data_IF_359297007923
#
_entry.id   IF_359297007923
#
_cell.length_a   1.000
_cell.length_b   1.000
_cell.length_c   1.000
_cell.angle_alpha   90.00
_cell.angle_beta   90.00
_cell.angle_gamma   90.00
#
_symmetry.space_group_name_H-M   'P 1'
#
loop_
_entity.id
_entity.type
_entity.pdbx_description
1 polymer ?
#
# COMPACT_ATOMS: atom_id res chain seq x y z
N UNK A 1 22.45 29.35 -10.41
CA UNK A 1 22.45 28.34 -10.16
C UNK A 1 21.60 27.72 -8.67
N UNK A 2 20.46 27.45 -8.86
CA UNK A 2 19.12 26.41 -8.15
C UNK A 2 20.00 25.70 -7.15
N UNK A 3 20.52 25.64 -5.72
CA UNK A 3 21.19 24.78 -4.81
C UNK A 3 20.19 23.79 -5.28
N UNK A 4 21.21 22.49 -4.99
CA UNK A 4 19.94 21.39 -5.40
C UNK A 4 19.89 20.93 -3.60
N UNK A 5 18.08 20.51 -3.63
CA UNK A 5 17.84 20.31 -2.56
C UNK A 5 18.92 19.29 -1.38
N UNK A 6 18.22 19.74 -0.18
CA UNK A 6 18.54 18.38 1.19
C UNK A 6 17.75 18.14 1.37
N UNK A 7 17.31 16.35 1.42
CA UNK A 7 16.59 15.62 2.13
C UNK A 7 16.50 15.17 3.01
N UNK A 8 16.08 15.11 4.59
CA UNK A 8 15.95 14.33 5.76
C UNK A 8 14.41 13.54 5.64
N UNK A 9 14.70 12.46 5.81
CA UNK A 9 13.67 11.23 6.15
C UNK A 9 13.86 11.07 7.41
N UNK A 10 12.72 10.87 7.78
CA UNK A 10 11.84 10.29 9.14
C UNK A 10 11.76 9.37 9.03
N UNK A 11 12.19 8.19 9.70
CA UNK A 11 11.50 6.66 8.93
C UNK A 11 11.59 5.95 10.72
N UNK A 12 10.71 5.38 10.86
CA UNK A 12 10.49 4.28 12.07
C UNK A 12 10.57 2.89 11.97
N UNK A 13 10.25 2.67 10.82
CA UNK A 13 10.61 0.95 10.84
C UNK A 13 12.14 0.78 9.46
N UNK A 14 12.67 0.15 9.56
CA UNK A 14 13.78 -0.62 8.91
C UNK A 14 12.53 -1.58 7.62
N UNK A 15 12.79 -1.53 5.93
CA UNK A 15 12.30 -2.60 5.61
C UNK A 15 13.29 -3.70 5.81
N UNK A 16 12.33 -4.83 6.57
CA UNK A 16 12.99 -6.06 7.05
C UNK A 16 13.00 -7.19 5.45
N UNK A 17 13.68 -7.31 4.99
CA UNK A 17 14.12 -8.76 3.79
C UNK A 17 14.30 -9.65 5.05
N UNK A 18 13.46 -10.95 4.63
CA UNK A 18 14.00 -12.18 5.21
C UNK A 18 13.82 -13.13 4.27
N UNK A 19 14.84 -13.96 4.12
CA UNK A 19 14.89 -15.16 3.60
C UNK A 19 14.67 -15.54 2.21
N UNK A 20 14.61 -17.17 1.66
CA UNK A 20 13.86 -17.46 -0.06
C UNK A 20 12.16 -17.61 0.47
N UNK A 21 11.74 -16.91 0.07
CA UNK A 21 10.28 -16.85 -0.11
C UNK A 21 9.04 -16.17 1.22
N UNK A 22 10.22 -15.31 1.81
CA UNK A 22 9.08 -14.81 2.79
C UNK A 22 9.73 -13.47 2.34
N UNK A 23 8.49 -12.50 2.55
CA UNK A 23 8.69 -11.25 2.56
C UNK A 23 7.64 -10.41 3.98
N UNK A 24 8.70 -9.82 4.12
CA UNK A 24 7.93 -9.18 5.42
C UNK A 24 8.06 -7.38 5.50
N UNK A 25 7.25 -6.86 5.29
CA UNK A 25 7.00 -5.84 4.70
C UNK A 25 7.61 -5.08 3.42
N UNK A 26 7.11 -5.87 2.95
CA UNK A 26 7.59 -5.33 1.03
C UNK A 26 8.62 -6.01 0.38
N UNK A 27 8.19 -6.03 -1.19
CA UNK A 27 9.21 -5.98 -2.41
C UNK A 27 8.72 -5.20 -3.53
N UNK A 28 8.07 -3.89 -3.04
CA UNK A 28 7.50 -3.00 -3.82
C UNK A 28 8.98 -1.81 -4.25
N UNK A 29 9.38 -3.03 -5.07
CA UNK A 29 10.59 -1.99 -5.98
C UNK A 29 9.54 -0.44 -6.49
N UNK A 30 10.72 0.27 -6.42
CA UNK A 30 10.80 1.47 -7.79
C UNK A 30 10.17 1.27 -8.75
N UNK A 31 9.59 2.07 -9.46
CA UNK A 31 9.09 1.61 -11.11
C UNK A 31 9.37 2.83 -12.02
N UNK A 32 9.42 2.59 -13.29
CA UNK A 32 9.97 3.47 -14.39
C UNK A 32 11.11 4.75 -13.75
N UNK A 33 10.07 5.60 -14.26
CA UNK A 33 11.11 6.94 -13.83
C UNK A 33 11.65 6.95 -12.62
N UNK A 34 11.21 6.46 -11.60
CA UNK A 34 11.27 6.69 -10.34
C UNK A 34 12.81 5.71 -10.42
N UNK A 35 12.58 4.46 -10.52
CA UNK A 35 13.58 3.69 -10.61
C UNK A 35 14.54 3.87 -10.84
N UNK A 36 14.42 4.47 -12.17
CA UNK A 36 15.50 5.09 -12.93
C UNK A 36 16.36 6.14 -12.47
N UNK A 37 16.13 6.89 -11.89
CA UNK A 37 16.47 8.25 -10.82
C UNK A 37 16.62 7.58 -9.96
N UNK A 38 16.71 6.62 -9.50
CA UNK A 38 17.02 6.05 -7.95
C UNK A 38 18.04 5.35 -8.20
N UNK A 39 18.44 4.50 -9.56
CA UNK A 39 19.84 3.79 -9.60
C UNK A 39 20.80 4.58 -10.12
N UNK A 40 19.92 5.87 -10.56
CA UNK A 40 21.18 6.98 -11.47
C UNK A 40 21.62 7.86 -9.52
N UNK A 41 20.92 7.85 -8.86
CA UNK A 41 21.37 9.32 -7.71
C UNK A 41 21.59 8.37 -6.44
N UNK A 42 20.85 7.25 -6.39
CA UNK A 42 20.62 6.36 -4.76
C UNK A 42 21.43 5.37 -4.29
N UNK A 43 21.30 4.73 -5.58
CA UNK A 43 22.14 3.60 -5.49
C UNK A 43 24.11 3.45 -5.40
N UNK A 44 24.41 2.49 -4.92
CA UNK A 44 25.69 2.98 -4.29
C UNK A 44 26.99 2.85 -5.61
N UNK A 45 26.34 2.82 -6.34
CA UNK A 45 27.47 2.59 -7.71
C UNK A 45 26.92 3.75 -8.90
N UNK A 46 25.45 4.30 -8.65
CA UNK A 46 24.80 5.42 -8.73
C UNK A 46 25.80 6.35 -9.31
N UNK A 47 25.94 6.63 -10.41
CA UNK A 47 27.04 7.90 -11.50
C UNK A 47 27.12 9.29 -10.73
N UNK A 48 25.35 9.60 -9.95
CA UNK A 48 25.39 11.00 -9.21
C UNK A 48 25.01 10.66 -8.23
N UNK A 49 25.08 9.23 -7.51
CA UNK A 49 25.01 9.65 -6.19
C UNK A 49 25.54 10.38 -5.12
N UNK A 50 24.69 11.43 -4.66
CA UNK A 50 25.46 11.83 -3.50
C UNK A 50 25.12 12.11 -2.07
N UNK A 51 25.59 10.55 -1.11
CA UNK A 51 24.87 10.24 -0.23
C UNK A 51 24.83 11.45 1.25
N UNK A 52 25.50 12.31 0.91
CA UNK A 52 25.66 14.00 1.39
C UNK A 52 24.33 14.49 1.66
N UNK A 53 24.18 14.43 0.57
CA UNK A 53 22.57 15.26 0.73
C UNK A 53 21.21 14.77 1.12
N UNK A 54 21.44 13.20 1.41
CA UNK A 54 19.99 12.83 2.49
C UNK A 54 20.54 12.19 3.70
N UNK A 55 20.04 13.15 4.65
CA UNK A 55 19.89 12.45 6.23
C UNK A 55 18.80 11.91 6.29
N UNK A 56 19.11 10.75 6.92
CA UNK A 56 18.20 9.50 7.66
C UNK A 56 18.06 9.63 8.72
N UNK A 57 16.67 10.31 9.62
CA UNK A 57 16.32 10.16 11.12
C UNK A 57 15.68 9.13 11.19
N UNK A 58 16.29 8.44 12.32
CA UNK A 58 15.59 7.09 13.14
C UNK A 58 14.80 8.44 13.96
N UNK A 59 12.94 8.28 13.53
CA UNK A 59 11.80 8.38 14.89
C UNK A 59 12.17 6.87 16.11
N UNK A 60 12.32 7.48 17.53
CA UNK A 60 12.14 6.63 18.56
C UNK A 60 10.47 6.15 18.42
N UNK A 61 10.40 5.21 19.00
CA UNK A 61 8.95 4.78 19.97
C UNK A 61 8.16 6.32 20.23
N UNK A 62 6.70 5.90 20.57
CA UNK A 62 6.06 6.56 20.75
C UNK A 62 6.12 7.42 22.73
N UNK A 63 7.24 6.02 23.24
CA UNK A 63 7.06 6.45 24.39
C UNK A 63 8.44 6.95 24.76
N UNK A 64 9.09 7.50 23.70
CA UNK A 64 10.80 7.60 23.82
C UNK A 64 10.83 9.04 24.18
N UNK A 65 11.00 9.33 25.21
CA UNK A 65 11.38 10.61 25.78
C UNK A 65 12.76 11.46 25.64
N UNK A 66 14.17 10.63 25.17
CA UNK A 66 15.21 10.99 24.95
C UNK A 66 16.15 10.35 23.83
N UNK A 67 16.06 10.66 22.60
CA UNK A 67 15.71 11.59 21.86
C UNK A 67 14.14 11.40 21.95
N UNK A 68 13.40 12.33 22.01
CA UNK A 68 12.14 12.33 21.78
C UNK A 68 11.59 13.01 20.54
N UNK A 69 10.40 12.36 19.75
CA UNK A 69 10.02 12.71 18.41
C UNK A 69 10.07 14.21 18.33
N UNK A 70 9.76 15.11 18.90
CA UNK A 70 9.02 16.43 19.06
C UNK A 70 10.59 17.14 18.71
N UNK A 71 11.55 16.46 19.39
CA UNK A 71 12.87 17.28 19.77
C UNK A 71 14.11 16.47 18.09
N UNK A 72 13.60 15.82 17.82
CA UNK A 72 13.96 15.30 16.37
C UNK A 72 13.31 16.15 15.46
N UNK A 73 11.38 16.36 15.59
CA UNK A 73 11.31 17.48 14.56
C UNK A 73 12.21 18.90 14.50
N UNK A 74 12.08 18.93 16.06
CA UNK A 74 12.77 20.94 16.19
C UNK A 74 14.07 20.82 15.84
N UNK A 75 14.92 19.46 15.80
CA UNK A 75 16.64 20.07 15.35
C UNK A 75 16.37 19.59 13.91
N UNK A 76 15.75 18.90 12.87
CA UNK A 76 16.08 18.76 11.77
C UNK A 76 14.96 19.32 10.86
N UNK A 77 14.13 19.82 11.06
CA UNK A 77 12.95 20.67 10.15
C UNK A 77 13.55 21.80 10.52
N UNK A 78 14.41 22.66 11.12
CA UNK A 78 15.13 23.50 11.32
C UNK A 78 15.87 24.11 9.30
N UNK A 79 15.65 25.11 8.53
CA UNK A 79 16.01 25.28 7.29
C UNK A 79 15.09 24.69 6.47
N UNK A 80 14.11 23.32 6.91
CA UNK A 80 13.25 22.66 5.73
C UNK A 80 12.45 23.56 4.86
N UNK A 81 12.28 23.56 4.08
CA UNK A 81 11.62 24.28 3.12
C UNK A 81 9.73 24.38 2.69
N UNK A 82 10.56 22.66 2.53
CA UNK A 82 8.81 21.92 2.13
C UNK A 82 8.87 20.53 3.11
N UNK A 83 7.71 20.20 2.93
CA UNK A 83 7.63 18.75 3.94
C UNK A 83 6.59 17.87 3.05
N UNK A 84 7.13 16.88 2.52
CA UNK A 84 6.50 15.78 1.67
C UNK A 84 5.95 14.58 2.73
N UNK A 85 4.90 14.61 2.59
CA UNK A 85 4.10 13.32 3.51
C UNK A 85 4.01 11.76 2.78
N UNK A 86 4.75 10.98 2.98
CA UNK A 86 4.49 9.85 2.14
C UNK A 86 4.55 8.57 3.11
N UNK A 87 3.36 8.84 3.72
CA UNK A 87 2.81 7.24 4.45
C UNK A 87 1.92 6.60 4.54
N UNK A 88 1.76 6.75 2.81
CA UNK A 88 0.62 5.53 2.36
C UNK A 88 -0.63 6.45 1.84
N UNK A 89 -1.61 5.80 1.69
CA UNK A 89 -3.23 6.10 1.47
C UNK A 89 -4.06 5.35 2.52
N UNK A 90 -5.02 6.31 2.78
CA UNK A 90 -6.54 5.79 3.03
C UNK A 90 -7.32 5.57 2.11
N UNK A 91 -8.08 4.61 1.82
CA UNK A 91 -9.34 3.65 1.38
C UNK A 91 -10.11 4.54 1.32
N UNK A 92 -10.94 5.16 0.10
CA UNK A 92 -12.40 6.01 -0.58
C UNK A 92 -13.33 4.70 0.06
N UNK A 93 -14.37 5.46 0.73
CA UNK A 93 -15.47 4.39 0.80
C UNK A 93 -15.57 4.44 -0.54
N UNK A 94 -16.24 3.05 -1.11
CA UNK A 94 -17.24 2.43 -2.24
C UNK A 94 -17.32 3.39 -2.83
N UNK A 95 -18.21 3.45 -3.75
CA UNK A 95 -19.25 4.80 -4.93
C UNK A 95 -20.23 3.64 -4.47
N UNK A 96 -21.01 4.08 -4.23
CA UNK A 96 -22.87 3.59 -3.98
C UNK A 96 -22.92 2.97 -5.55
N UNK A 97 -23.38 1.98 -5.94
CA UNK A 97 -23.36 0.96 -6.87
C UNK A 97 -24.95 0.96 -7.48
N UNK A 98 -25.24 1.47 -8.48
CA UNK A 98 -26.80 1.32 -8.70
C UNK A 98 -26.83 0.57 -10.07
N UNK A 99 -27.19 -0.44 -9.68
CA UNK A 99 -27.20 -1.51 -10.76
C UNK A 99 -28.52 -1.16 -11.61
N UNK A 100 -28.08 -0.62 -13.11
CA UNK A 100 -29.62 -1.31 -14.25
C UNK A 100 -30.27 -2.23 -13.99
N UNK A 101 -31.47 -2.10 -13.65
CA UNK A 101 -32.50 -4.01 -13.31
C UNK A 101 -32.28 -4.87 -12.65
N UNK A 102 -31.37 -4.72 -11.83
CA UNK A 102 -31.75 -5.13 -10.41
C UNK A 102 -32.50 -4.51 -9.15
N UNK A 103 -33.36 -4.53 -8.70
CA UNK A 103 -33.52 -4.30 -8.00
C UNK A 103 -33.30 -4.65 -6.34
N UNK A 104 -32.82 -5.70 -6.24
CA UNK A 104 -31.76 -5.78 -5.01
C UNK A 104 -30.66 -5.01 -4.75
N UNK A 105 -29.53 -5.53 -5.91
CA UNK A 105 -28.37 -4.67 -6.17
C UNK A 105 -29.00 -2.81 -5.96
N UNK A 106 -30.04 -2.41 -6.65
CA UNK A 106 -29.72 -1.16 -6.14
C UNK A 106 -30.58 -0.77 -5.07
N UNK A 107 -31.26 -1.58 -4.35
CA UNK A 107 -31.33 -1.25 -2.69
C UNK A 107 -30.45 -1.94 -1.88
N UNK A 108 -29.06 -2.26 -2.23
CA UNK A 108 -27.69 -2.10 -1.63
C UNK A 108 -26.96 -1.04 -1.75
N UNK A 109 -27.72 0.26 -1.63
CA UNK A 109 -26.89 1.35 -1.49
C UNK A 109 -25.89 1.55 -0.17
N UNK A 110 -25.99 0.84 1.06
CA UNK A 110 -24.53 0.56 1.78
C UNK A 110 -24.15 -0.64 2.08
N UNK A 111 -23.07 -0.96 2.71
CA UNK A 111 -22.88 -1.87 3.42
C UNK A 111 -22.11 -3.27 2.30
N UNK A 112 -21.64 -2.78 1.02
CA UNK A 112 -20.89 -3.62 -0.25
C UNK A 112 -19.36 -3.14 0.50
N UNK A 113 -18.83 -4.95 0.36
CA UNK A 113 -17.20 -4.91 1.34
C UNK A 113 -16.53 -5.31 -0.11
N UNK A 114 -15.27 -5.30 -0.05
CA UNK A 114 -14.36 -6.13 -0.88
C UNK A 114 -14.09 -7.15 -0.49
N UNK A 115 -14.22 -8.26 -1.00
CA UNK A 115 -13.72 -9.71 -0.92
C UNK A 115 -12.27 -9.95 -1.29
N UNK A 116 -11.41 -9.85 -0.23
CA UNK A 116 -9.77 -9.69 -0.56
C UNK A 116 -9.20 -11.23 -1.34
N UNK A 117 -9.81 -12.28 -1.07
CA UNK A 117 -9.58 -13.58 -1.75
C UNK A 117 -9.99 -13.64 -3.17
N UNK A 118 -11.55 -13.07 -3.00
CA UNK A 118 -12.17 -13.58 -4.56
C UNK A 118 -12.02 -12.05 -5.62
N UNK A 119 -12.03 -11.40 -5.41
CA UNK A 119 -11.58 -9.48 -5.49
C UNK A 119 -13.19 -9.43 -6.09
N UNK A 120 -14.19 -10.00 -5.62
CA UNK A 120 -15.61 -9.63 -5.67
C UNK A 120 -15.94 -8.50 -5.02
N UNK A 121 -17.20 -7.54 -4.83
CA UNK A 121 -17.90 -6.81 -4.55
C UNK A 121 -19.37 -7.83 -4.19
N UNK A 122 -19.25 -7.79 -2.35
CA UNK A 122 -20.90 -7.94 -2.03
C UNK A 122 -21.14 -7.58 -0.64
N UNK A 123 -22.27 -8.29 -0.01
CA UNK A 123 -22.59 -8.23 1.39
C UNK A 123 -23.02 -9.77 2.05
N UNK A 124 -23.53 -9.35 2.93
CA UNK A 124 -23.76 -11.19 3.78
C UNK A 124 -24.86 -11.14 3.90
N UNK A 125 -25.43 -11.88 3.58
CA UNK A 125 -27.02 -12.25 3.62
C UNK A 125 -27.64 -12.37 5.40
N UNK A 126 -28.13 -11.92 5.87
CA UNK A 126 -28.97 -11.78 7.34
C UNK A 126 -28.06 -11.80 8.69
N UNK A 127 -28.79 -11.66 9.36
CA UNK A 127 -28.09 -10.60 10.59
C UNK A 127 -26.58 -12.03 11.22
N UNK A 128 -26.42 -12.88 10.75
CA UNK A 128 -25.48 -13.73 11.17
C UNK A 128 -24.74 -14.50 10.85
N UNK A 129 -24.01 -13.94 9.80
CA UNK A 129 -22.70 -14.62 8.67
C UNK A 129 -23.28 -15.67 7.87
N UNK A 130 -24.62 -15.29 7.31
CA UNK A 130 -25.24 -16.24 5.73
C UNK A 130 -24.77 -15.82 4.84
N UNK A 131 -24.86 -16.46 4.16
CA UNK A 131 -24.15 -16.53 2.78
C UNK A 131 -23.59 -14.94 1.46
N UNK A 132 -22.69 -15.11 0.98
CA UNK A 132 -22.52 -14.04 0.83
C UNK A 132 -22.81 -13.88 -0.47
N UNK A 133 -23.87 -12.16 -0.61
CA UNK A 133 -24.09 -12.27 -2.38
C UNK A 133 -23.11 -10.99 -3.10
N UNK A 134 -23.13 -11.62 -4.06
CA UNK A 134 -22.14 -10.43 -4.97
C UNK A 134 -23.10 -9.87 -6.43
N UNK A 135 -22.44 -8.56 -6.46
CA UNK A 135 -22.61 -8.08 -7.25
C UNK A 135 -21.86 -8.65 -8.65
N UNK A 136 -23.07 -8.91 -9.44
CA UNK A 136 -22.19 -9.62 -10.87
C UNK A 136 -21.91 -8.66 -11.67
N UNK A 137 -20.76 -9.27 -12.21
CA UNK A 137 -19.75 -8.87 -13.14
C UNK A 137 -18.89 -7.72 -12.30
N UNK A 138 -18.94 -7.22 -11.02
CA UNK A 138 -18.00 -5.95 -10.76
C UNK A 138 -16.55 -7.01 -10.03
N UNK A 139 -15.48 -6.44 -9.81
CA UNK A 139 -14.14 -6.91 -9.34
C UNK A 139 -13.65 -6.07 -9.30
N UNK A 140 -12.89 -6.16 -8.11
CA UNK A 140 -11.28 -5.20 -7.89
C UNK A 140 -10.11 -6.17 -8.33
N UNK A 141 -9.14 -5.05 -8.68
CA UNK A 141 -7.58 -5.44 -7.90
C UNK A 141 -6.89 -4.24 -7.59
N UNK A 142 -5.20 -4.58 -7.91
CA UNK A 142 -4.40 -3.51 -7.23
C UNK A 142 -4.31 -2.46 -6.09
N UNK A 143 -3.96 -1.40 -5.85
CA UNK A 143 -3.46 -0.87 -4.34
C UNK A 143 -4.80 -0.48 -3.90
N UNK A 144 -5.76 -0.19 -4.90
CA UNK A 144 -7.33 0.03 -4.23
C UNK A 144 -7.93 -1.25 -3.46
N UNK A 145 -7.53 -2.41 -4.29
CA UNK A 145 -8.56 -3.32 -4.11
C UNK A 145 -7.31 -4.64 -4.11
N UNK A 146 -6.45 -4.91 -2.89
CA UNK A 146 -5.32 -5.21 -2.94
C UNK A 146 -5.52 -6.86 -2.50
N UNK A 147 -5.59 -7.71 -2.95
CA UNK A 147 -5.43 -9.50 -2.34
C UNK A 147 -5.04 -9.76 -1.06
N UNK A 148 -5.52 -10.27 -0.12
CA UNK A 148 -5.17 -11.25 1.07
C UNK A 148 -4.09 -12.54 1.00
N UNK A 149 -3.08 -12.29 1.15
CA UNK A 149 -2.13 -13.61 1.42
C UNK A 149 -1.49 -13.62 2.89
N UNK A 150 -1.32 -14.92 2.92
CA UNK A 150 -0.78 -15.45 3.90
C UNK A 150 0.73 -15.93 3.69
N UNK A 151 1.59 -15.24 4.53
CA UNK A 151 3.38 -15.95 3.80
C UNK A 151 3.27 -17.47 4.60
N UNK A 152 4.36 -17.67 4.12
CA UNK A 152 4.55 -19.58 5.20
C UNK A 152 5.21 -19.19 6.69
N UNK A 153 4.82 -18.48 7.09
CA UNK A 153 4.85 -18.15 8.57
C UNK A 153 3.93 -17.96 9.48
N UNK A 154 3.13 -17.83 8.28
CA UNK A 154 1.36 -17.38 8.95
C UNK A 154 1.11 -15.54 9.15
N UNK A 155 1.72 -14.93 8.48
CA UNK A 155 1.52 -13.22 8.38
C UNK A 155 0.57 -13.22 7.46
N UNK A 156 -0.16 -12.09 7.54
CA UNK A 156 -1.24 -12.38 7.10
C UNK A 156 -1.03 -10.45 6.40
N UNK A 157 -0.81 -10.39 5.33
CA UNK A 157 -0.96 -8.87 4.90
C UNK A 157 -1.72 -8.51 3.24
N UNK A 158 -2.04 -7.78 3.32
CA UNK A 158 -2.71 -6.92 1.89
C UNK A 158 -1.28 -6.52 0.80
N UNK A 159 -1.81 -7.37 -0.41
CA UNK A 159 -0.53 -7.89 -1.54
C UNK A 159 -0.53 -7.26 -2.57
N UNK A 160 0.45 -5.88 -2.23
CA UNK A 160 0.49 -4.41 -2.81
C UNK A 160 1.80 -4.11 -3.67
N UNK A 161 1.38 -4.35 -4.93
CA UNK A 161 2.86 -4.59 -6.03
C UNK A 161 2.46 -4.97 -7.22
N UNK A 162 2.88 -4.64 -8.19
CA UNK A 162 2.45 -4.89 -9.86
C UNK A 162 2.18 -6.78 -9.97
N UNK A 163 3.55 -7.63 -9.27
CA UNK A 163 3.75 -8.68 -9.77
C UNK A 163 2.74 -9.26 -8.98
N UNK A 164 2.04 -8.85 -7.36
CA UNK A 164 1.44 -9.64 -6.69
C UNK A 164 0.09 -9.57 -7.15
N UNK A 165 -0.33 -8.52 -7.66
CA UNK A 165 -1.46 -8.17 -8.28
C UNK A 165 -1.70 -9.02 -9.73
N UNK A 166 -0.97 -9.51 -10.09
CA UNK A 166 -0.75 -10.32 -11.59
C UNK A 166 -1.19 -11.75 -11.25
N UNK A 167 -0.50 -11.53 -9.94
CA UNK A 167 -0.50 -13.24 -9.65
C UNK A 167 -1.93 -13.47 -8.95
N UNK A 168 -2.45 -12.42 -8.62
CA UNK A 168 -3.95 -12.73 -8.03
C UNK A 168 -4.94 -13.03 -9.00
N UNK A 169 -4.42 -11.30 -10.47
CA UNK A 169 -5.57 -11.91 -11.56
C UNK A 169 -5.47 -13.33 -12.16
N UNK A 170 -4.48 -14.27 -12.30
CA UNK A 170 -4.45 -15.38 -12.75
C UNK A 170 -4.90 -16.28 -11.74
N UNK A 171 -4.79 -16.17 -10.44
CA UNK A 171 -5.89 -16.92 -9.78
C UNK A 171 -7.21 -16.93 -9.72
N UNK A 172 -7.89 -15.78 -9.85
CA UNK A 172 -9.18 -15.21 -9.54
C UNK A 172 -9.49 -15.44 -10.96
N UNK A 173 -9.04 -14.88 -11.95
CA UNK A 173 -9.49 -14.08 -13.67
C UNK A 173 -10.55 -15.78 -14.10
N UNK A 174 -10.17 -17.00 -13.86
CA UNK A 174 -10.72 -17.86 -14.78
C UNK A 174 -12.33 -17.74 -13.63
N UNK A 175 -12.48 -17.50 -12.77
CA UNK A 175 -13.66 -17.70 -11.49
C UNK A 175 -14.88 -16.32 -11.92
N UNK A 176 -13.95 -14.92 -12.47
CA UNK A 176 -14.55 -13.64 -12.96
C UNK A 176 -14.85 -14.13 -14.24
N UNK A 177 -14.30 -14.81 -15.13
CA UNK A 177 -15.34 -14.86 -16.45
C UNK A 177 -16.55 -15.71 -15.76
N UNK A 178 -16.49 -16.42 -15.46
CA UNK A 178 -17.82 -17.67 -14.90
C UNK A 178 -18.99 -16.76 -14.04
N UNK A 179 -18.51 -15.57 -13.69
CA UNK A 179 -19.55 -15.06 -12.61
C UNK A 179 -20.58 -13.62 -12.69
#
# INVERSE_FOLDING_TARGET
>A
MSALPHCVNFARSRAQGQGEGCILYGNTGLKGLAADWAREYMEEDGPKRDASRITRVRLPGPEATNPSEEGLYAKYLEGCTHILHAWGYQPRPIPEITASGDAEIAGKVKGVEFDHDTGRFGWKMGSGGGEKKYVPRLFGCSIAFPARVTDPEGNVELAVGFIKFMKFLKNVGKSWAQA
#
